data_IF_932537482824
#
_entry.id   IF_932537482824
#
_cell.length_a   1.000
_cell.length_b   1.000
_cell.length_c   1.000
_cell.angle_alpha   90.00
_cell.angle_beta   90.00
_cell.angle_gamma   90.00
#
_symmetry.space_group_name_H-M   'P 1'
#
loop_
_entity.id
_entity.type
_entity.pdbx_description
1 polymer ?
#
# COMPACT_ATOMS: atom_id res chain seq x y z
N UNK A 1 21.02 63.38 -50.32
CA UNK A 1 21.86 62.31 -50.42
C UNK A 1 21.88 61.25 -49.15
N UNK A 2 21.68 60.31 -49.55
CA UNK A 2 21.46 59.19 -48.34
C UNK A 2 22.17 58.72 -47.34
N UNK A 3 22.40 58.49 -45.87
CA UNK A 3 22.55 57.11 -46.05
C UNK A 3 21.83 56.44 -44.87
N UNK A 4 20.89 55.04 -44.82
CA UNK A 4 20.28 54.79 -43.93
C UNK A 4 20.56 53.78 -42.91
N UNK A 5 19.85 54.36 -41.68
CA UNK A 5 19.85 53.53 -40.76
C UNK A 5 19.63 51.86 -40.63
N UNK A 6 20.56 50.90 -40.10
CA UNK A 6 20.45 50.05 -39.94
C UNK A 6 19.61 49.07 -39.12
N UNK A 7 18.38 49.00 -39.31
CA UNK A 7 17.33 48.61 -37.92
C UNK A 7 16.39 47.98 -39.28
N UNK A 8 17.15 46.72 -38.81
CA UNK A 8 16.01 45.56 -38.70
C UNK A 8 17.24 44.26 -38.23
N UNK A 9 16.23 44.20 -37.20
CA UNK A 9 16.32 42.56 -36.14
C UNK A 9 15.66 42.41 -34.98
N UNK A 10 14.84 43.79 -34.53
CA UNK A 10 14.26 43.81 -32.87
C UNK A 10 13.24 43.84 -32.95
N UNK A 11 12.21 43.50 -33.86
CA UNK A 11 10.79 43.68 -33.67
C UNK A 11 9.75 42.44 -33.88
N UNK A 12 10.54 41.42 -33.31
CA UNK A 12 9.93 39.83 -33.58
C UNK A 12 9.75 39.25 -32.16
N UNK A 13 9.89 40.20 -31.28
CA UNK A 13 9.77 39.03 -29.64
C UNK A 13 8.59 40.02 -28.99
N UNK A 14 7.42 40.89 -29.53
CA UNK A 14 6.15 40.83 -28.40
C UNK A 14 4.70 40.96 -28.95
N UNK A 15 4.80 39.86 -29.69
CA UNK A 15 4.03 39.57 -30.71
C UNK A 15 3.28 37.70 -30.12
N UNK A 16 3.37 37.89 -28.89
CA UNK A 16 2.96 35.63 -28.48
C UNK A 16 2.28 36.12 -27.15
N UNK A 17 1.70 37.22 -26.65
CA UNK A 17 0.92 37.61 -25.51
C UNK A 17 -0.15 37.35 -25.42
N UNK A 18 -1.35 36.84 -26.24
CA UNK A 18 -2.52 36.44 -26.20
C UNK A 18 -3.21 35.37 -26.97
N UNK A 19 -3.05 33.87 -25.74
CA UNK A 19 -3.70 32.90 -26.42
C UNK A 19 -3.21 31.58 -25.26
N UNK A 20 -3.67 31.34 -24.44
CA UNK A 20 -3.78 29.90 -24.60
C UNK A 20 -3.23 29.34 -22.85
N UNK A 21 -3.18 30.16 -21.80
CA UNK A 21 -3.19 29.68 -20.61
C UNK A 21 -4.14 28.50 -20.29
N UNK A 22 -4.64 27.43 -20.55
CA UNK A 22 -5.40 26.26 -20.50
C UNK A 22 -4.42 25.47 -19.33
N UNK A 23 -5.29 26.08 -18.19
CA UNK A 23 -5.02 25.59 -16.86
C UNK A 23 -5.59 24.37 -16.81
N UNK A 24 -4.50 23.31 -17.12
CA UNK A 24 -4.80 21.98 -16.90
C UNK A 24 -5.37 21.83 -15.53
N UNK A 25 -6.53 21.76 -14.98
CA UNK A 25 -7.40 20.96 -14.10
C UNK A 25 -6.92 19.54 -14.28
N UNK A 26 -6.68 19.43 -13.39
CA UNK A 26 -6.29 17.40 -13.03
C UNK A 26 -7.67 17.04 -12.48
N UNK A 27 -8.14 16.82 -13.38
CA UNK A 27 -9.78 15.88 -13.42
C UNK A 27 -9.44 15.24 -12.19
N UNK A 28 -10.03 15.24 -10.77
CA UNK A 28 -9.70 14.23 -9.64
C UNK A 28 -11.08 13.39 -10.38
N UNK A 29 -11.03 12.43 -11.11
CA UNK A 29 -11.92 11.23 -10.89
C UNK A 29 -12.29 10.89 -8.89
N UNK A 30 -13.33 11.07 -9.24
CA UNK A 30 -14.10 10.69 -7.68
C UNK A 30 -14.58 9.28 -8.09
N UNK A 31 -13.24 8.48 -6.85
CA UNK A 31 -13.64 7.12 -7.05
C UNK A 31 -15.16 7.17 -6.32
N UNK A 32 -16.06 6.21 -7.40
CA UNK A 32 -17.14 5.91 -7.27
C UNK A 32 -17.23 4.78 -6.23
N UNK A 33 -17.58 5.40 -4.88
CA UNK A 33 -17.71 4.18 -3.97
C UNK A 33 -18.76 3.12 -4.52
N UNK A 34 -18.31 1.87 -5.13
CA UNK A 34 -18.80 0.94 -5.62
C UNK A 34 -19.39 0.34 -4.24
N UNK A 35 -20.64 0.28 -3.52
CA UNK A 35 -20.92 -0.35 -3.08
C UNK A 35 -21.69 -2.16 -3.59
N UNK A 36 -20.95 -2.65 -2.56
CA UNK A 36 -20.36 -3.94 -2.83
C UNK A 36 -19.32 -5.39 -2.63
N UNK A 37 -18.95 -6.35 -2.77
CA UNK A 37 -17.72 -7.13 -3.32
C UNK A 37 -16.84 -6.49 -3.20
N UNK A 38 -15.47 -6.08 -2.70
CA UNK A 38 -14.45 -5.45 -3.66
C UNK A 38 -13.22 -6.17 -3.12
N UNK A 39 -12.18 -6.45 -4.37
CA UNK A 39 -11.03 -7.01 -4.04
C UNK A 39 -9.74 -5.96 -3.63
N UNK A 40 -9.03 -6.58 -2.87
CA UNK A 40 -7.44 -5.49 -2.85
C UNK A 40 -6.30 -6.85 -2.86
N UNK A 41 -5.93 -6.51 -3.91
CA UNK A 41 -4.71 -7.49 -4.13
C UNK A 41 -3.09 -6.15 -3.44
N UNK A 42 -2.87 -7.14 -2.52
CA UNK A 42 -1.41 -6.51 -1.73
C UNK A 42 -0.36 -7.14 -1.84
N UNK A 43 0.30 -6.90 -1.84
CA UNK A 43 1.75 -7.69 -1.79
C UNK A 43 2.54 -6.93 -0.09
N UNK A 44 2.97 -8.21 0.23
CA UNK A 44 3.47 -7.66 2.22
C UNK A 44 4.83 -8.31 1.83
N UNK A 45 6.12 -7.54 2.74
CA UNK A 45 7.30 -8.09 2.99
C UNK A 45 7.39 -7.81 4.79
N UNK A 46 7.43 -9.36 5.15
CA UNK A 46 8.25 -9.01 6.56
C UNK A 46 9.33 -7.68 6.75
N UNK A 47 9.22 -7.36 8.35
CA UNK A 47 10.29 -6.43 8.73
C UNK A 47 10.28 -7.16 9.81
N UNK A 48 9.76 -7.88 10.84
CA UNK A 48 9.98 -7.95 11.88
C UNK A 48 9.24 -9.66 11.95
N UNK A 49 10.22 -10.54 12.75
CA UNK A 49 9.12 -11.82 13.25
C UNK A 49 10.28 -12.05 14.61
N UNK A 50 9.04 -12.19 15.95
CA UNK A 50 9.07 -12.67 17.17
C UNK A 50 9.01 -13.91 17.61
N UNK A 51 9.25 -15.07 18.10
CA UNK A 51 8.82 -15.99 18.61
C UNK A 51 8.79 -15.99 20.31
N UNK A 52 7.46 -16.28 20.66
CA UNK A 52 7.94 -16.43 22.49
C UNK A 52 7.53 -17.98 22.39
N UNK A 53 8.61 -18.74 23.18
CA UNK A 53 8.23 -19.87 23.38
C UNK A 53 7.93 -19.57 25.13
N UNK A 54 6.36 -20.40 25.41
CA UNK A 54 5.80 -20.33 26.88
C UNK A 54 6.20 -21.91 27.58
N UNK A 55 5.85 -22.72 26.75
CA UNK A 55 5.82 -23.97 27.20
C UNK A 55 7.13 -24.88 26.82
N UNK A 56 7.15 -26.73 26.46
CA UNK A 56 8.24 -27.44 26.51
C UNK A 56 9.39 -26.67 25.30
N UNK A 57 10.59 -26.61 25.58
CA UNK A 57 11.67 -26.67 24.75
C UNK A 57 11.35 -26.67 23.23
N UNK A 58 10.77 -25.78 22.53
CA UNK A 58 10.57 -26.33 21.18
C UNK A 58 9.60 -25.55 20.89
N UNK A 59 9.01 -26.05 19.60
CA UNK A 59 7.43 -25.64 18.90
C UNK A 59 6.35 -26.38 19.97
N UNK A 60 5.86 -25.95 20.99
CA UNK A 60 5.14 -26.10 21.82
C UNK A 60 3.44 -25.62 21.77
N UNK A 61 2.35 -25.93 21.96
CA UNK A 61 1.18 -25.42 22.14
C UNK A 61 1.31 -24.40 23.08
N UNK A 62 0.61 -22.93 22.86
CA UNK A 62 0.79 -21.58 23.46
C UNK A 62 1.45 -21.03 23.19
N UNK A 63 2.79 -21.73 22.51
CA UNK A 63 3.77 -20.47 21.82
C UNK A 63 2.94 -19.53 21.14
N UNK A 64 3.92 -18.64 20.60
CA UNK A 64 3.45 -17.39 20.18
C UNK A 64 4.40 -16.98 19.10
N UNK A 65 3.54 -16.48 17.89
CA UNK A 65 4.24 -15.82 16.76
C UNK A 65 4.03 -14.67 16.21
N UNK A 66 4.89 -13.53 16.65
CA UNK A 66 4.46 -11.96 16.41
C UNK A 66 4.85 -12.19 15.26
N UNK A 67 4.21 -11.34 13.90
CA UNK A 67 4.64 -10.86 12.58
C UNK A 67 4.81 -9.68 12.69
N UNK A 68 5.07 -9.00 11.86
CA UNK A 68 4.98 -7.37 11.37
C UNK A 68 5.48 -6.86 9.94
N UNK A 69 4.70 -6.81 9.23
CA UNK A 69 4.59 -6.67 7.41
C UNK A 69 4.72 -5.19 6.91
N UNK A 70 5.64 -4.78 6.18
CA UNK A 70 4.89 -3.68 5.03
C UNK A 70 4.17 -4.15 3.96
N UNK A 71 2.77 -3.16 3.82
CA UNK A 71 2.34 -3.48 2.84
C UNK A 71 2.27 -2.68 1.36
N UNK A 72 2.21 -3.25 0.12
CA UNK A 72 2.21 -2.47 -0.95
C UNK A 72 1.39 -2.66 -2.05
N UNK A 73 1.17 -1.64 -2.61
CA UNK A 73 0.16 -2.12 -4.32
C UNK A 73 1.50 -1.56 -5.21
N UNK A 74 2.23 -2.72 -5.68
CA UNK A 74 2.82 -2.64 -7.05
C UNK A 74 2.35 -2.23 -8.08
N UNK A 75 1.08 -2.00 -8.26
CA UNK A 75 0.43 -1.88 -9.36
C UNK A 75 0.63 -0.12 -9.38
N UNK A 76 0.63 0.21 -8.15
CA UNK A 76 0.15 2.18 -8.20
C UNK A 76 1.51 2.60 -8.01
N UNK A 77 2.42 2.26 -6.69
CA UNK A 77 3.49 2.96 -5.85
C UNK A 77 4.25 1.56 -5.63
N UNK A 78 5.78 2.08 -5.41
CA UNK A 78 6.87 1.27 -4.85
C UNK A 78 6.58 1.73 -3.18
N UNK A 79 6.01 2.26 -3.18
CA UNK A 79 5.74 3.09 -1.38
C UNK A 79 5.14 2.08 -0.73
N UNK A 80 4.93 2.09 0.16
CA UNK A 80 3.94 1.64 1.34
C UNK A 80 2.84 1.77 1.80
N UNK A 81 2.05 1.37 1.72
CA UNK A 81 0.30 1.73 1.43
C UNK A 81 0.61 1.74 2.94
N UNK A 82 0.98 0.60 3.65
CA UNK A 82 0.62 0.40 5.15
C UNK A 82 1.17 -0.59 6.23
N UNK A 83 0.87 -1.46 7.19
CA UNK A 83 1.63 -2.29 7.79
C UNK A 83 0.39 -3.50 8.06
N UNK A 84 0.55 -4.60 8.60
CA UNK A 84 0.06 -5.05 8.94
C UNK A 84 1.01 -5.94 10.52
N UNK A 85 0.13 -6.23 11.58
CA UNK A 85 0.97 -6.94 12.71
C UNK A 85 -0.31 -8.43 12.81
N UNK A 86 0.13 -9.20 13.16
CA UNK A 86 -0.07 -10.47 13.04
C UNK A 86 0.54 -11.45 14.51
N UNK A 87 -0.54 -12.12 14.99
CA UNK A 87 -0.16 -12.93 16.17
C UNK A 87 -0.85 -14.12 15.93
N UNK A 88 0.00 -14.84 16.17
CA UNK A 88 -0.47 -16.65 15.81
C UNK A 88 -0.07 -17.32 17.18
N UNK A 89 -0.86 -18.20 17.50
CA UNK A 89 -0.80 -19.07 18.86
C UNK A 89 -0.66 -20.32 18.25
N UNK A 90 0.14 -21.24 18.98
CA UNK A 90 0.15 -22.40 18.33
C UNK A 90 -0.61 -23.84 19.08
N UNK A 91 -1.69 -23.91 18.13
CA UNK A 91 -2.22 -24.89 19.00
C UNK A 91 -1.77 -26.28 19.30
N UNK A 92 -1.68 -27.22 18.40
CA UNK A 92 -0.83 -28.78 18.30
C UNK A 92 0.10 -28.50 16.89
N UNK A 93 1.19 -28.81 16.92
CA UNK A 93 2.05 -29.71 15.78
C UNK A 93 2.55 -28.24 15.30
N UNK A 94 2.62 -28.25 13.95
CA UNK A 94 2.72 -26.81 13.06
C UNK A 94 0.94 -25.86 13.17
N UNK A 95 -0.16 -26.55 13.76
CA UNK A 95 -1.29 -25.85 13.84
C UNK A 95 -1.46 -24.87 14.31
N UNK A 96 -1.72 -23.67 13.82
CA UNK A 96 -2.09 -22.18 15.06
C UNK A 96 -2.91 -21.56 14.25
N UNK A 97 -3.89 -21.05 15.61
CA UNK A 97 -4.60 -19.59 15.73
C UNK A 97 -3.84 -18.25 15.10
N UNK A 98 -4.39 -17.66 14.23
CA UNK A 98 -4.00 -16.65 13.63
C UNK A 98 -4.94 -15.44 13.85
N UNK A 99 -4.78 -14.11 14.49
CA UNK A 99 -5.31 -13.09 14.13
C UNK A 99 -4.30 -12.31 13.69
N UNK A 100 -4.95 -11.01 13.00
CA UNK A 100 -4.15 -9.78 12.47
C UNK A 100 -5.12 -8.36 12.41
N UNK A 101 -3.90 -7.92 12.10
CA UNK A 101 -4.70 -6.18 11.85
C UNK A 101 -3.64 -5.27 10.87
N UNK A 102 -4.65 -5.05 9.14
CA UNK A 102 -4.33 -4.53 8.58
C UNK A 102 -4.42 -3.32 8.44
N UNK A 103 -3.57 -2.27 9.04
CA UNK A 103 -3.40 -0.53 8.94
C UNK A 103 -3.38 0.12 7.29
N UNK A 104 -4.18 0.22 6.64
CA UNK A 104 -4.25 1.09 5.45
C UNK A 104 -4.55 2.18 5.61
N UNK A 105 -4.84 3.27 4.36
CA UNK A 105 -4.55 4.44 4.07
C UNK A 105 -5.98 4.89 4.63
N UNK A 106 -7.26 4.16 4.50
CA UNK A 106 -8.60 4.56 4.78
C UNK A 106 -9.11 3.59 5.80
N UNK A 107 -8.64 2.99 6.57
CA UNK A 107 -9.33 2.20 7.58
C UNK A 107 -7.97 1.11 8.07
N UNK A 108 -8.93 0.24 8.83
CA UNK A 108 -8.14 -1.26 9.24
C UNK A 108 -9.40 -2.12 8.79
N UNK A 109 -8.27 -3.24 8.35
CA UNK A 109 -9.01 -4.52 8.69
C UNK A 109 -8.44 -5.71 9.18
N UNK A 110 -9.69 -6.70 10.58
CA UNK A 110 -8.98 -7.33 11.14
C UNK A 110 -9.47 -8.87 10.59
N UNK A 111 -8.52 -9.83 10.61
CA UNK A 111 -8.68 -10.91 9.85
C UNK A 111 -8.42 -11.89 11.20
N UNK A 112 -8.64 -13.47 10.97
CA UNK A 112 -8.52 -14.16 11.53
C UNK A 112 -8.77 -15.44 11.19
N UNK A 113 -8.16 -16.33 11.63
CA UNK A 113 -8.57 -17.86 11.33
C UNK A 113 -6.99 -19.00 11.76
N UNK A 114 -7.33 -20.52 11.19
CA UNK A 114 -6.35 -21.52 11.51
C UNK A 114 -5.55 -21.45 10.60
N UNK A 115 -4.07 -21.84 10.62
CA UNK A 115 -3.11 -21.65 9.89
C UNK A 115 -2.43 -23.14 9.76
N UNK A 116 -2.23 -23.52 9.34
CA UNK A 116 -1.00 -24.87 9.22
C UNK A 116 0.36 -24.83 8.51
N UNK A 117 -0.50 -23.82 7.11
CA UNK A 117 0.83 -24.01 5.81
C UNK A 117 0.94 -22.28 5.67
N UNK A 118 1.95 -21.54 5.82
CA UNK A 118 2.09 -20.23 5.79
C UNK A 118 2.68 -20.00 4.52
N UNK A 119 2.42 -20.82 3.23
CA UNK A 119 2.38 -20.43 2.07
C UNK A 119 0.90 -20.49 1.29
N UNK A 120 0.21 -21.00 1.75
CA UNK A 120 -1.25 -21.21 1.38
C UNK A 120 -2.52 -21.47 2.33
N UNK A 121 -3.17 -19.96 2.67
CA UNK A 121 -4.04 -19.76 3.87
C UNK A 121 -5.01 -19.04 3.68
N UNK A 122 -6.16 -19.05 4.34
CA UNK A 122 -7.47 -18.31 4.16
C UNK A 122 -7.55 -17.82 5.57
N UNK A 123 -7.86 -16.67 5.65
CA UNK A 123 -7.87 -15.91 7.14
C UNK A 123 -9.33 -15.19 6.37
N UNK A 124 -10.29 -15.27 7.61
CA UNK A 124 -11.50 -14.47 7.77
C UNK A 124 -11.33 -12.92 7.95
N UNK A 125 -12.19 -12.14 6.80
CA UNK A 125 -11.79 -10.75 7.66
C UNK A 125 -13.46 -10.36 8.67
N UNK A 126 -12.94 -10.17 9.77
CA UNK A 126 -13.57 -9.98 11.12
C UNK A 126 -14.65 -8.53 11.12
N UNK A 127 -13.84 -7.55 10.75
CA UNK A 127 -14.64 -6.37 10.79
C UNK A 127 -12.85 -5.47 10.49
#
# INVERSE_FOLDING_TARGET
MTRRVKIERFALLLAGLGGGLLLAIPASRGAEATIGPATIRITDREIASTRVDIGKRGRSAGDIHIMRHLLYNRRLSARTIGHVEVICTFIVGNSRQCRGTYFLPRGKLMVGGSLIYPQFYELAVLG
#
